data_IF_566492814071
#
_entry.id   IF_566492814071
#
_cell.length_a   1.000
_cell.length_b   1.000
_cell.length_c   1.000
_cell.angle_alpha   90.00
_cell.angle_beta   90.00
_cell.angle_gamma   90.00
#
_symmetry.space_group_name_H-M   'P 1'
#
loop_
_entity.id
_entity.type
_entity.pdbx_description
1 polymer ?
#
# COMPACT_ATOMS: atom_id res chain seq x y z
N UNK A 1 -4.27 15.86 -9.35
CA UNK A 1 -4.03 15.00 -7.70
C UNK A 1 -3.84 13.88 -8.12
N UNK A 2 -2.67 12.85 -7.53
CA UNK A 2 -2.60 11.87 -7.77
C UNK A 2 -2.98 10.43 -6.60
N UNK A 3 -2.69 10.84 -5.39
CA UNK A 3 -3.52 9.96 -4.05
C UNK A 3 -4.96 10.74 -4.28
N UNK A 4 -5.45 10.39 -5.05
CA UNK A 4 -7.18 10.70 -4.80
C UNK A 4 -8.14 9.92 -4.24
N UNK A 5 -7.50 8.73 -3.33
CA UNK A 5 -8.74 8.38 -2.09
C UNK A 5 -8.06 8.90 -0.43
N UNK A 6 -7.20 9.86 -0.84
CA UNK A 6 -7.39 10.71 0.40
C UNK A 6 -8.08 12.46 0.56
N UNK A 7 -8.57 12.61 0.97
CA UNK A 7 -9.23 13.91 1.49
C UNK A 7 -8.74 14.76 1.83
N UNK A 8 -9.02 15.82 1.76
CA UNK A 8 -8.36 16.94 2.45
C UNK A 8 -8.79 17.40 3.82
N UNK A 9 -10.06 16.58 4.25
CA UNK A 9 -10.09 16.45 5.40
C UNK A 9 -9.73 15.60 6.44
N UNK A 10 -9.27 14.15 5.58
CA UNK A 10 -8.75 13.46 6.51
C UNK A 10 -7.25 13.51 6.37
N UNK A 11 -6.21 14.56 5.74
CA UNK A 11 -4.90 14.92 5.92
C UNK A 11 -5.52 16.09 7.12
N UNK A 12 -6.22 17.20 7.32
CA UNK A 12 -5.79 18.00 8.22
C UNK A 12 -6.67 17.98 9.39
N UNK A 13 -7.22 16.64 9.83
CA UNK A 13 -8.06 16.01 11.13
C UNK A 13 -6.37 15.41 11.66
N UNK A 14 -5.89 14.54 11.16
CA UNK A 14 -5.14 13.43 11.55
C UNK A 14 -3.61 13.45 11.35
N UNK A 15 -2.94 14.46 10.90
CA UNK A 15 -1.84 14.59 10.34
C UNK A 15 -1.13 15.66 10.61
N UNK A 16 0.44 14.88 11.26
CA UNK A 16 1.07 16.09 11.86
C UNK A 16 1.61 16.73 10.87
N UNK A 17 1.89 18.30 10.96
CA UNK A 17 1.81 19.00 9.74
C UNK A 17 2.93 18.41 8.81
N UNK A 18 3.58 18.81 7.75
CA UNK A 18 4.27 18.65 6.62
C UNK A 18 5.64 19.57 7.02
N UNK A 19 6.83 19.61 6.28
CA UNK A 19 7.37 20.49 6.97
C UNK A 19 7.71 21.48 8.13
N UNK A 20 7.36 20.92 9.33
CA UNK A 20 7.65 21.56 10.53
C UNK A 20 6.40 22.77 10.80
N UNK A 21 5.23 22.93 10.09
CA UNK A 21 4.02 23.35 9.70
C UNK A 21 2.95 22.64 10.97
N UNK A 22 2.07 23.60 11.42
CA UNK A 22 1.07 22.89 12.31
C UNK A 22 -0.31 23.25 11.58
N UNK A 23 -0.18 22.01 11.17
CA UNK A 23 -1.70 21.79 10.47
C UNK A 23 -2.92 21.62 11.22
N UNK A 24 -2.62 21.11 12.42
CA UNK A 24 -3.88 20.80 13.35
C UNK A 24 -5.43 21.71 12.77
N UNK A 25 -6.13 20.64 13.10
CA UNK A 25 -7.32 21.42 13.23
C UNK A 25 -7.39 22.59 14.24
N UNK A 26 -7.08 22.65 15.53
CA UNK A 26 -7.41 23.32 15.98
C UNK A 26 -6.28 25.13 15.78
N UNK A 27 -5.38 24.73 15.33
CA UNK A 27 -4.51 25.92 14.68
C UNK A 27 -5.69 26.78 13.88
N UNK A 28 -5.75 25.73 12.63
CA UNK A 28 -6.84 26.50 11.50
C UNK A 28 -7.97 27.34 11.48
N UNK A 29 -8.44 26.87 12.95
CA UNK A 29 -9.40 27.17 13.51
C UNK A 29 -9.18 28.51 14.10
N UNK A 30 -7.96 28.65 14.70
CA UNK A 30 -7.83 29.80 15.36
C UNK A 30 -7.29 30.93 14.15
N UNK A 31 -6.81 30.40 13.47
CA UNK A 31 -6.53 31.00 11.82
C UNK A 31 -7.68 31.60 11.22
N UNK A 32 -8.85 30.85 10.82
CA UNK A 32 -9.79 31.17 10.60
C UNK A 32 -10.42 32.80 11.20
N UNK A 33 -10.59 32.38 12.68
CA UNK A 33 -11.47 32.95 13.29
C UNK A 33 -10.74 34.61 13.57
N UNK A 34 -9.00 34.55 13.74
CA UNK A 34 -8.45 35.68 13.51
C UNK A 34 -8.46 35.95 11.71
N UNK A 35 -9.18 35.76 10.66
CA UNK A 35 -9.34 36.34 9.24
C UNK A 35 -10.57 37.10 9.32
N UNK A 36 -11.78 35.89 10.39
CA UNK A 36 -12.87 37.02 9.97
C UNK A 36 -13.20 38.39 11.01
N UNK A 37 -11.82 38.31 12.05
CA UNK A 37 -11.75 39.58 13.26
C UNK A 37 -11.22 40.61 11.80
N UNK A 38 -10.67 40.53 10.69
CA UNK A 38 -10.14 41.12 9.81
C UNK A 38 -8.55 41.51 9.93
N UNK A 39 -7.85 40.55 10.80
CA UNK A 39 -6.00 40.00 11.10
C UNK A 39 -6.43 39.69 9.46
N UNK A 40 -4.62 38.95 9.17
CA UNK A 40 -4.37 38.66 8.11
C UNK A 40 -4.21 36.99 8.53
N UNK A 41 -5.71 36.57 8.82
CA UNK A 41 -5.51 34.95 8.93
C UNK A 41 -6.36 33.87 7.28
N UNK A 42 -6.07 32.85 6.97
CA UNK A 42 -6.02 32.25 6.54
C UNK A 42 -4.99 31.62 5.70
N UNK A 43 -3.79 32.23 6.02
CA UNK A 43 -1.97 31.88 5.63
C UNK A 43 -2.12 30.86 5.80
N UNK A 44 -2.22 30.06 6.96
CA UNK A 44 -1.70 28.57 7.32
C UNK A 44 -2.73 27.94 6.37
N UNK A 45 -3.77 28.14 6.96
CA UNK A 45 -4.37 26.30 5.86
C UNK A 45 -4.65 26.61 4.37
N UNK A 46 -3.99 27.62 3.79
CA UNK A 46 -3.02 27.66 2.39
C UNK A 46 -2.12 26.78 2.31
N UNK A 47 -1.25 27.14 3.40
CA UNK A 47 -0.04 26.56 3.34
C UNK A 47 0.30 25.46 3.82
N UNK A 48 -0.37 25.05 4.69
CA UNK A 48 -0.85 23.55 5.08
C UNK A 48 -1.24 22.44 3.73
N UNK A 49 -2.37 23.07 2.69
CA UNK A 49 -2.93 22.86 1.52
C UNK A 49 -2.06 22.66 0.50
N UNK A 50 -0.95 23.91 0.47
CA UNK A 50 0.68 23.72 -0.65
C UNK A 50 1.20 22.38 -0.10
N UNK A 51 1.28 22.65 1.14
CA UNK A 51 2.41 21.70 1.71
C UNK A 51 1.99 19.79 1.35
N UNK A 52 0.76 19.82 1.54
CA UNK A 52 -0.35 18.65 1.24
C UNK A 52 0.17 18.15 -0.54
N UNK A 53 -0.25 19.33 -1.12
CA UNK A 53 0.43 19.02 -2.54
C UNK A 53 1.41 18.70 -3.58
N UNK A 54 2.29 19.66 -2.68
CA UNK A 54 3.91 18.77 -2.63
C UNK A 54 4.07 17.68 -2.31
N UNK A 55 3.37 16.83 -1.31
CA UNK A 55 3.80 15.23 -0.81
C UNK A 55 3.17 14.49 -1.65
N UNK A 56 1.91 15.29 -2.27
CA UNK A 56 0.93 14.59 -3.73
C UNK A 56 1.72 14.63 -4.64
N UNK A 57 2.50 15.23 -5.34
CA UNK A 57 3.82 15.49 -6.34
C UNK A 57 4.62 14.52 -6.36
N UNK A 58 5.10 14.76 -4.62
CA UNK A 58 6.49 13.55 -4.40
C UNK A 58 5.97 12.18 -4.67
N UNK A 59 4.80 12.18 -4.15
CA UNK A 59 4.18 10.87 -4.45
C UNK A 59 4.41 9.92 -6.32
N UNK A 60 3.35 11.57 -6.71
CA UNK A 60 3.56 11.19 -8.41
C UNK A 60 5.08 10.70 -9.06
N UNK A 61 6.09 11.49 -8.75
CA UNK A 61 6.80 11.15 -9.17
C UNK A 61 7.97 10.34 -8.68
N UNK A 62 7.71 9.75 -8.17
CA UNK A 62 8.43 8.13 -7.19
C UNK A 62 7.58 7.14 -7.82
N UNK A 63 6.04 7.22 -8.14
CA UNK A 63 5.24 6.37 -8.98
C UNK A 63 5.50 5.98 -10.30
N UNK A 64 6.11 7.22 -11.00
CA UNK A 64 6.69 8.01 -12.17
C UNK A 64 7.81 6.79 -12.28
N UNK A 65 8.59 6.96 -10.98
CA UNK A 65 10.13 6.01 -11.48
C UNK A 65 9.83 4.81 -11.14
N UNK A 66 9.04 4.08 -10.29
CA UNK A 66 8.81 2.50 -10.63
C UNK A 66 8.04 2.21 -11.95
N UNK A 67 6.57 2.96 -12.34
CA UNK A 67 6.12 2.48 -13.80
C UNK A 67 7.58 2.63 -14.54
N UNK A 68 8.59 3.64 -14.70
CA UNK A 68 9.32 2.96 -15.85
C UNK A 68 10.23 1.66 -15.28
N UNK A 69 10.44 1.90 -14.08
CA UNK A 69 11.47 0.24 -13.78
C UNK A 69 10.19 -1.19 -14.76
N UNK A 70 9.19 -0.76 -13.96
CA UNK A 70 7.89 -2.06 -14.40
C UNK A 70 8.09 -2.36 -16.22
N UNK A 71 7.85 -1.44 -16.89
CA UNK A 71 8.30 -1.08 -17.91
C UNK A 71 9.58 -1.45 -18.64
N UNK A 72 10.94 -1.39 -18.47
CA UNK A 72 11.81 -1.75 -18.70
C UNK A 72 11.97 -3.84 -18.20
N UNK A 73 11.29 -3.68 -16.66
CA UNK A 73 11.26 -5.22 -16.75
C UNK A 73 10.56 -5.66 -17.25
N UNK A 74 9.46 -5.57 -17.63
CA UNK A 74 8.50 -6.59 -18.36
C UNK A 74 8.40 -6.94 -20.16
N UNK A 75 9.42 -6.86 -21.24
CA UNK A 75 8.87 -7.83 -22.21
C UNK A 75 8.05 -8.59 -22.51
N UNK A 76 7.97 -9.14 -21.30
CA UNK A 76 7.31 -10.67 -21.13
C UNK A 76 6.06 -10.22 -20.44
N UNK A 77 4.69 -10.18 -20.49
CA UNK A 77 3.56 -10.23 -20.04
C UNK A 77 3.21 -11.02 -18.81
N UNK A 78 4.22 -12.30 -18.70
CA UNK A 78 3.68 -13.29 -17.93
C UNK A 78 5.24 -12.96 -16.81
N UNK A 79 5.29 -13.10 -15.72
CA UNK A 79 5.78 -13.01 -14.15
C UNK A 79 4.67 -13.73 -13.10
N UNK A 80 3.54 -13.92 -13.19
CA UNK A 80 2.76 -14.34 -12.30
C UNK A 80 1.18 -15.27 -12.83
N UNK A 81 0.85 -15.97 -12.76
CA UNK A 81 -0.49 -16.47 -12.99
C UNK A 81 -1.52 -16.16 -12.50
N UNK A 82 -1.04 -15.57 -11.79
CA UNK A 82 -2.44 -14.97 -10.78
C UNK A 82 -2.37 -13.25 -10.49
N UNK A 83 -1.53 -12.38 -10.87
CA UNK A 83 -1.88 -11.77 -11.07
C UNK A 83 -0.71 -10.68 -12.55
N UNK A 84 -1.53 -9.66 -12.86
CA UNK A 84 -1.24 -8.74 -13.96
C UNK A 84 -0.35 -7.43 -12.98
N UNK A 85 0.35 -6.79 -14.46
CA UNK A 85 0.77 -5.33 -14.30
C UNK A 85 -0.48 -4.69 -13.51
N UNK A 86 -1.56 -4.26 -13.81
CA UNK A 86 -2.20 -3.34 -13.75
C UNK A 86 -2.89 -3.52 -12.08
N UNK A 87 -2.69 -4.78 -11.30
CA UNK A 87 -2.95 -4.73 -9.97
C UNK A 87 -1.49 -4.02 -9.96
N UNK A 88 -0.33 -4.77 -10.08
CA UNK A 88 1.13 -4.51 -8.90
C UNK A 88 0.66 -3.15 -9.21
N UNK A 89 0.50 -2.04 -9.88
CA UNK A 89 0.51 -0.37 -9.98
C UNK A 89 -0.31 -0.16 -9.42
N UNK A 90 -2.07 -0.75 -9.06
CA UNK A 90 -2.61 -0.12 -8.38
C UNK A 90 -2.18 -0.48 -6.81
N UNK A 91 -1.46 -1.13 -6.35
CA UNK A 91 -1.44 -1.97 -5.13
C UNK A 91 -0.43 -0.72 -4.92
N UNK A 92 0.86 -0.66 -5.52
CA UNK A 92 2.04 0.01 -5.41
C UNK A 92 1.40 1.16 -5.12
N UNK A 93 0.80 2.12 -6.00
CA UNK A 93 0.35 3.43 -5.92
C UNK A 93 -0.50 3.56 -4.32
N UNK A 94 -1.27 2.84 -3.78
CA UNK A 94 -2.25 2.55 -2.73
C UNK A 94 -0.85 2.78 -1.73
N UNK A 95 -0.37 1.45 -1.68
CA UNK A 95 0.92 1.45 -0.54
C UNK A 95 1.64 2.81 -0.90
N UNK A 96 2.33 3.94 -1.76
CA UNK A 96 3.01 4.77 -1.85
C UNK A 96 1.94 6.10 -1.70
N UNK A 97 0.80 5.91 -1.74
CA UNK A 97 0.48 6.90 -1.12
C UNK A 97 0.42 6.96 0.55
N UNK A 98 -0.05 5.34 1.08
CA UNK A 98 -0.30 5.70 2.50
C UNK A 98 1.24 5.84 3.16
N UNK A 99 2.44 5.86 2.78
CA UNK A 99 3.27 5.75 3.18
C UNK A 99 3.60 7.46 3.00
N UNK A 100 3.37 8.32 2.31
CA UNK A 100 3.44 10.05 2.37
C UNK A 100 2.16 10.08 3.71
N UNK A 101 1.20 9.53 3.20
CA UNK A 101 0.02 10.11 3.88
C UNK A 101 -0.61 8.78 4.99
N UNK A 102 0.36 9.18 6.27
CA UNK A 102 0.24 8.01 7.25
C UNK A 102 -1.02 8.58 8.04
N UNK A 103 -2.57 8.70 8.01
CA UNK A 103 -3.85 8.81 8.12
C UNK A 103 -5.35 8.17 8.05
N UNK A 104 -5.88 7.84 8.89
CA UNK A 104 -6.99 6.97 8.68
C UNK A 104 -8.21 7.28 7.61
N UNK A 105 -8.41 7.17 6.43
CA UNK A 105 -9.32 7.32 5.54
C UNK A 105 -10.87 6.91 5.88
N UNK A 106 -11.68 8.29 5.95
CA UNK A 106 -13.14 8.19 6.47
C UNK A 106 -13.74 7.95 5.74
N UNK A 107 -14.11 8.48 4.00
CA UNK A 107 -14.39 8.69 3.05
C UNK A 107 -15.01 7.12 2.09
N UNK A 108 -15.17 6.13 3.16
CA UNK A 108 -15.24 4.91 2.29
C UNK A 108 -16.10 3.81 2.46
N UNK A 109 -16.24 2.85 2.51
CA UNK A 109 -17.33 1.46 3.02
C UNK A 109 -16.49 0.42 4.09
N UNK A 110 -15.25 0.01 3.09
CA UNK A 110 -14.24 -0.71 3.59
C UNK A 110 -13.21 -0.45 3.97
N UNK A 111 -12.56 -0.29 5.21
CA UNK A 111 -11.14 -0.18 5.25
C UNK A 111 -10.47 -1.48 5.93
N UNK A 112 -9.02 -0.67 5.31
CA UNK A 112 -7.95 -2.16 5.68
C UNK A 112 -7.01 -1.52 7.04
N UNK A 113 -6.43 -2.09 7.36
CA UNK A 113 -4.79 -1.56 8.21
C UNK A 113 -3.51 -1.27 7.06
N UNK A 114 -3.78 0.27 6.90
CA UNK A 114 -2.62 0.62 5.69
C UNK A 114 -1.30 -0.33 5.48
N UNK A 115 -0.56 -0.55 6.11
CA UNK A 115 0.08 -1.67 6.21
C UNK A 115 0.20 -3.32 5.39
N UNK A 116 -1.33 -3.75 5.13
CA UNK A 116 -1.86 -4.06 4.29
C UNK A 116 -1.31 -4.21 3.10
N UNK A 117 -1.27 -2.68 2.63
CA UNK A 117 -1.26 -2.46 1.12
C UNK A 117 0.29 -3.15 0.97
N UNK A 118 0.99 -2.84 1.66
CA UNK A 118 2.78 -3.54 1.83
C UNK A 118 2.84 -4.83 1.25
N UNK A 119 2.23 -5.66 2.05
CA UNK A 119 1.80 -7.10 1.75
C UNK A 119 1.02 -7.66 0.30
N UNK A 120 0.25 -7.04 0.02
CA UNK A 120 -0.36 -6.52 -1.09
C UNK A 120 0.57 -6.50 -2.34
N UNK A 121 1.19 -5.38 -2.41
CA UNK A 121 2.94 -5.03 -3.41
C UNK A 121 3.67 -6.28 -3.21
N UNK A 122 3.88 -6.84 -2.14
CA UNK A 122 4.88 -8.35 -2.01
C UNK A 122 4.60 -9.32 -2.63
N UNK A 123 3.33 -9.68 -2.73
CA UNK A 123 2.59 -10.40 -3.40
C UNK A 123 2.02 -10.71 -4.77
N UNK A 124 1.72 -9.72 -5.35
CA UNK A 124 1.74 -9.16 -7.11
C UNK A 124 2.54 -8.52 -7.56
N UNK A 125 3.35 -8.06 -7.36
CA UNK A 125 4.46 -7.20 -8.03
C UNK A 125 5.40 -8.09 -9.15
N UNK A 126 6.32 -8.08 -9.36
CA UNK A 126 7.34 -9.10 -9.67
C UNK A 126 7.97 -8.92 -8.88
N UNK A 127 9.26 -10.03 -8.74
CA UNK A 127 10.28 -10.16 -8.34
C UNK A 127 11.39 -9.32 -9.08
N UNK A 128 11.88 -8.13 -8.29
CA UNK A 128 12.82 -7.16 -8.47
C UNK A 128 14.04 -7.45 -8.19
N UNK A 129 15.21 -7.93 -8.41
CA UNK A 129 16.57 -7.96 -8.03
C UNK A 129 16.90 -6.51 -7.74
N UNK A 130 18.15 -6.03 -6.54
CA UNK A 130 18.52 -4.50 -6.62
C UNK A 130 19.83 -5.03 -6.99
N UNK A 131 20.41 -3.93 -7.06
CA UNK A 131 21.77 -3.82 -7.59
C UNK A 131 23.15 -4.10 -6.14
N UNK A 132 23.76 -4.74 -6.52
CA UNK A 132 24.48 -5.38 -5.72
C UNK A 132 25.86 -4.72 -4.70
N UNK A 133 25.88 -3.90 -6.19
CA UNK A 133 27.05 -3.22 -5.84
C UNK A 133 27.79 -2.28 -4.72
N UNK A 134 26.64 -1.79 -3.38
CA UNK A 134 27.28 -1.20 -2.54
C UNK A 134 26.86 -2.24 -1.42
N UNK A 135 26.01 -2.92 -1.58
CA UNK A 135 25.45 -4.37 -0.67
C UNK A 135 25.10 -5.52 -1.35
N UNK A 136 25.35 -6.65 -0.52
CA UNK A 136 25.12 -7.98 -1.07
C UNK A 136 23.48 -8.44 -0.70
N UNK A 137 22.40 -8.32 -1.36
CA UNK A 137 21.31 -8.82 -0.75
C UNK A 137 20.90 -9.94 -1.20
N UNK A 138 21.80 -10.88 -1.45
CA UNK A 138 21.59 -12.28 -1.33
C UNK A 138 20.56 -12.72 -1.97
N UNK A 139 20.07 -12.22 -2.83
CA UNK A 139 18.53 -13.05 -3.51
C UNK A 139 17.16 -12.16 -2.92
N UNK A 140 17.72 -11.35 -1.95
CA UNK A 140 15.77 -11.03 -1.05
C UNK A 140 15.74 -9.87 -2.68
N UNK A 141 14.36 -9.58 -2.61
CA UNK A 141 13.55 -8.95 -3.22
C UNK A 141 13.90 -7.09 -3.17
N UNK A 142 13.80 -6.35 -4.05
CA UNK A 142 13.99 -4.73 -4.23
C UNK A 142 12.90 -4.40 -2.90
N UNK A 143 11.36 -5.03 -2.90
CA UNK A 143 10.85 -4.69 -2.76
C UNK A 143 10.22 -5.39 -1.08
N UNK A 144 10.50 -5.16 0.28
CA UNK A 144 9.99 -6.13 1.36
C UNK A 144 9.17 -5.03 2.64
N UNK A 145 8.14 -5.85 3.38
CA UNK A 145 7.83 -4.75 4.55
C UNK A 145 8.10 -5.36 5.80
N UNK A 146 8.49 -6.79 5.90
CA UNK A 146 9.15 -7.31 7.24
C UNK A 146 10.09 -7.32 7.30
N UNK A 147 10.78 -6.78 8.77
CA UNK A 147 12.21 -7.13 8.73
C UNK A 147 12.09 -8.34 10.03
N UNK A 148 13.07 -8.67 10.07
CA UNK A 148 13.63 -10.19 11.01
C UNK A 148 13.01 -9.69 12.55
N UNK A 149 12.69 -9.21 12.85
CA UNK A 149 11.74 -8.91 14.02
C UNK A 149 10.91 -8.34 14.17
N UNK A 150 9.82 -8.01 13.07
CA UNK A 150 8.40 -7.05 13.60
C UNK A 150 7.20 -7.60 13.53
N UNK A 151 7.65 -7.92 15.06
CA UNK A 151 6.03 -9.00 15.57
C UNK A 151 4.69 -7.82 15.80
N UNK A 152 4.08 -7.77 15.20
CA UNK A 152 2.30 -7.47 15.18
C UNK A 152 2.08 -5.80 15.17
N UNK A 153 1.38 -5.72 14.12
CA UNK A 153 1.38 -4.43 13.58
C UNK A 153 0.51 -3.64 14.79
N UNK A 154 1.15 -2.20 15.41
CA UNK A 154 0.73 -1.86 16.67
C UNK A 154 -0.62 -1.40 16.72
N UNK A 155 -1.76 -1.69 17.66
CA UNK A 155 -2.94 -1.45 18.09
C UNK A 155 -3.48 0.14 17.42
N UNK A 156 -2.31 0.77 17.21
CA UNK A 156 -2.87 2.11 16.46
C UNK A 156 -1.99 2.55 15.03
N UNK A 157 -2.64 1.55 14.04
CA UNK A 157 -2.19 2.06 12.84
C UNK A 157 -3.80 2.25 12.23
N UNK A 158 -2.72 3.74 11.27
CA UNK A 158 -3.79 4.07 10.10
C UNK A 158 -4.81 3.34 9.24
N UNK A 159 -5.66 3.64 8.98
CA UNK A 159 -6.81 2.64 8.64
C UNK A 159 -6.98 3.10 6.62
N UNK A 160 -6.73 2.55 5.74
CA UNK A 160 -7.07 2.73 4.53
C UNK A 160 -8.48 2.31 3.85
N UNK A 161 -9.12 2.92 2.90
CA UNK A 161 -9.79 2.22 2.05
C UNK A 161 -9.51 1.55 1.33
N UNK A 162 -10.06 0.12 1.46
CA UNK A 162 -9.23 -1.26 0.00
C UNK A 162 -9.65 -0.65 -1.14
N UNK A 163 -9.34 -0.77 -1.98
CA UNK A 163 -9.17 0.11 -3.01
C UNK A 163 -9.44 -1.71 -4.08
N UNK A 164 -10.32 -1.47 -5.76
CA UNK A 164 -10.81 -2.35 -5.47
C UNK A 164 -9.72 -2.69 -7.48
N UNK A 165 -9.28 -3.49 -7.35
CA UNK A 165 -8.14 -3.87 -8.51
C UNK A 165 -8.83 -4.97 -9.15
N UNK A 166 -8.84 -4.18 -10.47
CA UNK A 166 -9.65 -5.23 -12.03
C UNK A 166 -8.79 -6.69 -11.93
N UNK A 167 -9.71 -7.49 -11.72
CA UNK A 167 -9.00 -8.76 -12.49
C UNK A 167 -8.62 -8.76 -13.85
N UNK A 168 -7.18 -9.41 -13.99
CA UNK A 168 -6.47 -9.69 -14.84
C UNK A 168 -7.66 -10.08 -15.96
N UNK A 169 -8.23 -9.71 -16.89
CA UNK A 169 -8.90 -9.97 -18.23
C UNK A 169 -7.86 -11.23 -18.86
N UNK A 170 -8.05 -12.58 -18.39
CA UNK A 170 -7.85 -13.67 -19.58
C UNK A 170 -8.88 -13.85 -20.88
N UNK A 171 -7.57 -13.73 -21.70
CA UNK A 171 -8.61 -13.91 -23.15
C UNK A 171 -9.40 -15.02 -22.86
N UNK A 172 -10.75 -15.24 -23.40
CA UNK A 172 -11.77 -16.47 -23.34
C UNK A 172 -10.79 -17.50 -23.91
N UNK A 173 -10.48 -18.31 -23.50
CA UNK A 173 -9.87 -19.78 -23.60
C UNK A 173 -10.77 -19.94 -25.03
N UNK A 174 -10.10 -20.09 -26.35
CA UNK A 174 -10.82 -20.46 -27.04
C UNK A 174 -10.79 -21.60 -27.13
N UNK A 175 -12.02 -22.71 -26.68
CA UNK A 175 -12.38 -23.55 -27.64
C UNK A 175 -11.57 -25.19 -27.83
N UNK A 176 -10.92 -25.26 -26.93
CA UNK A 176 -10.42 -27.02 -27.05
C UNK A 176 -11.75 -27.95 -25.93
N UNK A 177 -12.21 -27.95 -27.42
CA UNK A 177 -13.50 -28.96 -26.52
C UNK A 177 -13.01 -30.88 -25.83
N UNK A 178 -11.83 -31.08 -24.61
CA UNK A 178 -12.05 -32.03 -24.73
C UNK A 178 -12.14 -32.09 -22.72
N UNK A 179 -13.14 -32.44 -22.13
CA UNK A 179 -13.43 -32.64 -21.28
C UNK A 179 -12.93 -33.89 -20.66
N UNK A 180 -12.34 -34.31 -20.08
CA UNK A 180 -13.39 -34.82 -18.57
C UNK A 180 -13.70 -34.83 -17.44
N UNK A 181 -14.16 -34.06 -17.11
CA UNK A 181 -15.10 -34.13 -15.63
C UNK A 181 -14.18 -34.08 -14.23
N UNK A 182 -13.87 -33.05 -13.94
CA UNK A 182 -13.56 -32.84 -12.26
C UNK A 182 -14.89 -32.31 -11.62
N UNK A 183 -14.41 -33.40 -10.57
CA UNK A 183 -16.14 -33.25 -9.39
C UNK A 183 -16.06 -32.04 -8.38
N UNK A 184 -16.66 -31.28 -7.97
CA UNK A 184 -16.97 -30.35 -7.08
C UNK A 184 -16.22 -30.79 -5.75
N UNK A 185 -15.80 -29.76 -5.31
CA UNK A 185 -15.58 -29.92 -4.59
C UNK A 185 -15.26 -28.26 -3.41
N UNK A 186 -15.64 -28.07 -2.58
CA UNK A 186 -16.54 -27.00 -2.06
C UNK A 186 -15.24 -26.15 -1.05
N UNK A 187 -15.43 -24.72 -1.22
CA UNK A 187 -15.17 -24.10 -0.52
C UNK A 187 -14.31 -25.01 1.48
N UNK A 188 -12.80 -24.46 1.47
CA UNK A 188 -11.97 -24.97 2.52
C UNK A 188 -11.17 -23.81 2.84
N UNK A 189 -12.28 -23.53 3.89
CA UNK A 189 -11.49 -21.87 4.79
C UNK A 189 -10.84 -22.86 5.37
N UNK A 190 -9.17 -22.38 5.58
CA UNK A 190 -7.90 -23.09 6.39
C UNK A 190 -7.88 -21.96 7.46
N UNK A 191 -8.92 -22.24 8.44
CA UNK A 191 -8.62 -21.83 9.92
C UNK A 191 -7.31 -22.81 10.54
N UNK A 192 -5.72 -22.63 10.43
CA UNK A 192 -4.83 -23.32 11.23
C UNK A 192 -4.87 -22.96 12.12
N UNK A 193 -5.38 -23.30 13.54
CA UNK A 193 -4.85 -23.89 14.59
C UNK A 193 -3.88 -24.76 14.98
N UNK A 194 -2.96 -24.70 15.54
CA UNK A 194 -1.86 -25.09 16.14
C UNK A 194 -2.44 -26.01 17.28
N UNK A 195 -1.86 -27.38 17.26
CA UNK A 195 -1.49 -28.17 18.59
C UNK A 195 -0.02 -28.82 18.21
N UNK A 196 0.73 -28.05 19.55
CA UNK A 196 2.12 -28.93 20.10
C UNK A 196 1.99 -30.43 19.73
N UNK A 197 3.13 -30.86 19.26
CA UNK A 197 3.63 -32.91 20.38
C UNK A 197 4.80 -32.81 19.99
N UNK A 198 5.91 -32.67 20.65
CA UNK A 198 7.15 -33.12 21.14
C UNK A 198 7.70 -34.22 20.21
N UNK A 199 9.10 -34.56 19.53
CA UNK A 199 9.57 -35.53 19.67
C UNK A 199 11.08 -35.68 20.20
N UNK A 200 11.03 -36.45 21.57
CA UNK A 200 12.72 -36.47 21.88
C UNK A 200 13.02 -37.26 20.67
N UNK A 201 14.49 -36.83 20.52
CA UNK A 201 15.25 -38.15 20.31
C UNK A 201 16.97 -38.44 21.43
N UNK A 202 16.31 -39.20 21.74
CA UNK A 202 17.00 -39.88 22.39
C UNK A 202 18.65 -40.63 21.52
N UNK A 203 19.71 -39.97 21.96
CA UNK A 203 20.85 -40.86 21.73
C UNK A 203 20.83 -41.98 23.15
N UNK A 204 21.63 -43.15 22.35
CA UNK A 204 22.96 -43.89 23.98
C UNK A 204 23.14 -44.93 22.69
N UNK A 205 24.67 -44.97 22.35
CA UNK A 205 25.54 -46.22 22.41
C UNK A 205 25.06 -47.56 22.12
#
# INVERSE_FOLDING_TARGET
>A
SFCDTYSIWDLLREMAGPDGLDCSVDNLMVDLVAAAAGALGGEACSSCVQAYQRLDQHAQEKYEEFDLLLEKYLQSEEYSVRSCLTDCKAVYKAWLCSEYFNVTQHQCRHRIPCKQYCLEVQTRCPFVLPDNDELIYGGLPGFICTGLLESQLPAEEAKCCEVQWDSCDHPPDTNDNTSPKSTASESLHFHRHDPHLHHQRQNHY
#
